data_IF_285162981870
#
_entry.id   IF_285162981870
#
_cell.length_a   1.000
_cell.length_b   1.000
_cell.length_c   1.000
_cell.angle_alpha   90.00
_cell.angle_beta   90.00
_cell.angle_gamma   90.00
#
_symmetry.space_group_name_H-M   'P 1'
#
loop_
_entity.id
_entity.type
_entity.pdbx_description
1 polymer ?
#
# COMPACT_ATOMS: atom_id res chain seq x y z
N UNK A 1 42.24 35.21 54.30
CA UNK A 1 42.65 36.09 53.30
C UNK A 1 42.31 37.26 53.66
N UNK A 2 43.26 38.82 53.77
CA UNK A 2 42.99 39.88 53.78
C UNK A 2 42.30 40.37 53.13
N UNK A 3 41.66 41.29 52.88
CA UNK A 3 40.47 42.20 51.62
C UNK A 3 41.37 42.99 50.50
N UNK A 4 42.51 43.39 50.82
CA UNK A 4 43.18 43.48 49.63
C UNK A 4 43.53 42.21 48.56
N UNK A 5 43.68 41.73 49.22
CA UNK A 5 44.31 40.50 47.97
C UNK A 5 42.72 39.57 47.57
N UNK A 6 42.08 39.85 48.21
CA UNK A 6 40.54 38.87 47.25
C UNK A 6 40.07 40.49 46.14
N UNK A 7 40.36 41.91 46.49
CA UNK A 7 39.92 42.90 45.95
C UNK A 7 40.97 42.91 44.42
N UNK A 8 42.61 42.67 44.97
CA UNK A 8 43.05 42.48 43.74
C UNK A 8 43.27 41.58 42.96
N UNK A 9 42.39 40.50 42.90
CA UNK A 9 42.30 39.37 42.15
C UNK A 9 41.74 39.47 40.86
N UNK A 10 42.09 39.58 39.69
CA UNK A 10 41.38 40.12 38.53
C UNK A 10 40.85 38.59 37.91
N UNK A 11 39.31 39.29 37.83
CA UNK A 11 38.14 37.73 37.32
C UNK A 11 38.89 37.10 35.84
N UNK A 12 38.71 36.01 35.77
CA UNK A 12 39.28 35.73 34.01
C UNK A 12 37.87 36.59 33.25
N UNK A 13 38.60 36.73 32.16
CA UNK A 13 37.54 37.51 31.08
C UNK A 13 36.86 36.66 31.00
N UNK A 14 35.06 36.97 30.90
CA UNK A 14 34.33 36.21 30.26
C UNK A 14 34.52 36.39 28.85
N UNK A 15 34.52 34.45 28.14
CA UNK A 15 34.31 34.45 26.84
C UNK A 15 33.02 34.48 26.60
N UNK A 16 32.28 35.55 26.02
CA UNK A 16 30.69 35.08 26.10
C UNK A 16 30.75 34.17 24.27
N UNK A 17 31.51 34.42 23.64
CA UNK A 17 31.90 33.65 22.09
C UNK A 17 31.37 31.79 22.80
N UNK A 18 32.45 31.70 23.70
CA UNK A 18 32.58 30.23 23.91
C UNK A 18 31.46 29.63 24.71
N UNK A 19 30.89 30.91 25.79
CA UNK A 19 30.26 30.32 26.65
C UNK A 19 28.48 30.79 26.58
N UNK A 20 28.28 31.19 25.43
CA UNK A 20 27.10 31.29 25.26
C UNK A 20 26.70 31.71 23.17
N UNK A 21 27.13 31.81 21.93
CA UNK A 21 27.43 32.33 21.41
C UNK A 21 27.38 30.80 20.66
N UNK A 22 28.63 30.35 20.59
CA UNK A 22 28.65 28.82 20.24
C UNK A 22 27.86 27.41 20.75
N UNK A 23 27.41 27.32 21.85
CA UNK A 23 26.78 26.39 22.32
C UNK A 23 25.21 26.71 21.27
N UNK A 24 24.93 27.85 21.44
CA UNK A 24 23.59 28.29 20.62
C UNK A 24 23.59 28.29 18.53
N UNK A 25 24.55 28.41 18.43
CA UNK A 25 24.69 28.12 17.19
C UNK A 25 25.05 26.32 16.58
N UNK A 26 25.92 25.71 17.77
CA UNK A 26 25.97 24.16 17.48
C UNK A 26 24.54 23.33 17.62
N UNK A 27 23.90 24.14 18.30
CA UNK A 27 22.10 23.56 18.70
C UNK A 27 21.58 23.88 17.31
N UNK A 28 21.25 25.10 16.76
CA UNK A 28 21.27 25.55 15.43
C UNK A 28 21.30 24.81 13.99
N UNK A 29 22.74 24.61 14.09
CA UNK A 29 23.35 23.15 13.43
C UNK A 29 22.67 21.63 13.55
N UNK A 30 22.45 21.66 14.09
CA UNK A 30 22.27 20.25 14.75
C UNK A 30 20.48 19.96 14.52
N UNK A 31 20.06 20.84 14.74
CA UNK A 31 18.20 21.21 14.39
C UNK A 31 17.93 21.16 12.68
N UNK A 32 18.34 21.69 12.15
CA UNK A 32 18.80 22.22 10.57
C UNK A 32 19.10 20.58 10.20
N UNK A 33 20.10 19.77 10.58
CA UNK A 33 20.59 18.70 10.28
C UNK A 33 19.64 17.28 10.87
N UNK A 34 19.11 17.57 11.81
CA UNK A 34 18.06 16.86 12.53
C UNK A 34 16.87 16.54 11.18
N UNK A 35 16.45 18.25 11.24
CA UNK A 35 15.02 18.41 10.29
C UNK A 35 15.15 17.91 9.07
N UNK A 36 16.41 17.98 8.45
CA UNK A 36 16.71 17.35 7.18
C UNK A 36 16.72 15.45 7.06
N UNK A 37 17.14 14.48 8.00
CA UNK A 37 17.51 13.53 7.76
C UNK A 37 16.09 13.02 8.30
N UNK A 38 15.32 13.88 9.39
CA UNK A 38 13.72 13.01 9.38
C UNK A 38 13.01 13.17 8.16
N UNK A 39 13.24 14.49 7.12
CA UNK A 39 12.43 14.56 6.28
C UNK A 39 13.04 13.14 5.07
N UNK A 40 14.28 13.15 5.30
CA UNK A 40 14.65 12.07 4.24
C UNK A 40 14.36 10.93 4.33
N UNK A 41 14.10 10.43 5.93
CA UNK A 41 13.04 9.19 6.40
C UNK A 41 11.81 9.28 6.43
N UNK A 42 11.20 10.29 6.04
CA UNK A 42 9.69 10.18 6.06
C UNK A 42 9.33 9.92 4.56
N UNK A 43 9.99 10.82 4.24
CA UNK A 43 10.04 10.60 2.23
C UNK A 43 10.58 9.42 1.69
N UNK A 44 11.24 8.71 2.40
CA UNK A 44 11.41 7.34 2.41
C UNK A 44 11.08 6.25 2.07
N UNK A 45 10.10 6.40 3.65
CA UNK A 45 9.04 5.68 4.45
C UNK A 45 7.72 5.96 3.15
N UNK A 46 7.50 6.79 2.95
CA UNK A 46 6.46 7.29 2.35
C UNK A 46 6.61 6.55 0.93
N UNK A 47 7.53 6.79 0.04
CA UNK A 47 7.91 6.38 -0.94
C UNK A 47 7.91 4.66 -0.97
N UNK A 48 8.56 4.09 -0.12
CA UNK A 48 8.21 3.04 0.09
C UNK A 48 6.91 2.17 0.13
N UNK A 49 6.39 2.26 1.26
CA UNK A 49 4.74 2.31 1.74
C UNK A 49 4.07 1.90 0.36
N UNK A 50 4.01 3.58 -0.70
CA UNK A 50 3.07 3.79 -1.85
C UNK A 50 3.73 2.43 -2.80
N UNK A 51 5.13 2.64 -2.94
CA UNK A 51 5.29 1.48 -3.98
C UNK A 51 4.66 0.09 -3.60
N UNK A 52 5.06 -0.03 -2.24
CA UNK A 52 4.12 -1.67 -2.00
C UNK A 52 2.35 -1.46 -1.83
N UNK A 53 2.04 -0.79 -1.43
CA UNK A 53 0.64 -0.71 -1.68
C UNK A 53 -0.29 -0.59 -2.97
N UNK A 54 1.30 0.09 -3.92
CA UNK A 54 0.46 -0.01 -5.34
C UNK A 54 0.39 -1.52 -6.25
N UNK A 55 1.75 -1.83 -6.19
CA UNK A 55 2.03 -3.39 -6.55
C UNK A 55 0.97 -4.51 -5.67
N UNK A 56 1.13 -3.82 -4.57
CA UNK A 56 0.18 -5.62 -3.87
C UNK A 56 -1.26 -5.87 -4.56
N UNK A 57 -2.06 -5.07 -4.78
CA UNK A 57 -3.16 -5.61 -5.43
C UNK A 57 -3.43 -6.38 -6.69
N UNK A 58 -2.10 -5.92 -7.60
CA UNK A 58 -2.31 -6.80 -8.97
C UNK A 58 -1.12 -8.21 -8.22
N UNK A 59 -0.04 -8.11 -7.38
CA UNK A 59 -0.06 -9.42 -6.51
C UNK A 59 -0.74 -10.36 -6.32
N UNK A 60 -1.94 -9.84 -5.67
CA UNK A 60 -2.49 -10.75 -4.82
C UNK A 60 -3.52 -11.30 -5.76
N UNK A 61 -3.84 -10.41 -6.88
CA UNK A 61 -4.51 -11.00 -7.64
C UNK A 61 -4.38 -11.92 -8.69
N UNK A 62 -2.96 -11.90 -9.15
CA UNK A 62 -2.12 -12.94 -10.01
C UNK A 62 -2.25 -14.03 -8.92
N UNK A 63 -2.42 -14.19 -7.89
CA UNK A 63 -2.12 -15.30 -6.95
C UNK A 63 -3.40 -15.76 -6.98
N UNK A 64 -4.12 -15.18 -6.93
CA UNK A 64 -5.88 -15.27 -6.82
C UNK A 64 -5.72 -16.35 -8.15
N UNK A 65 -5.69 -15.90 -8.99
CA UNK A 65 -5.97 -16.51 -10.90
C UNK A 65 -5.24 -17.91 -10.79
N UNK A 66 -4.19 -17.95 -9.83
CA UNK A 66 -3.26 -18.90 -10.22
C UNK A 66 -4.06 -20.17 -9.82
N UNK A 67 -4.08 -19.96 -8.21
CA UNK A 67 -5.12 -20.78 -7.58
C UNK A 67 -6.04 -21.13 -7.95
N UNK A 68 -6.73 -20.70 -8.77
CA UNK A 68 -8.06 -21.10 -9.33
C UNK A 68 -7.89 -21.90 -10.53
N UNK A 69 -6.86 -21.38 -11.16
CA UNK A 69 -6.30 -22.49 -12.47
C UNK A 69 -6.05 -23.86 -12.16
N UNK A 70 -5.32 -23.97 -10.71
CA UNK A 70 -4.93 -25.02 -10.23
C UNK A 70 -6.23 -25.98 -10.46
N UNK A 71 -7.24 -24.87 -9.18
CA UNK A 71 -8.36 -25.98 -8.91
C UNK A 71 -9.05 -26.77 -9.67
N UNK A 72 -9.05 -25.75 -10.99
CA UNK A 72 -9.74 -26.00 -12.31
C UNK A 72 -9.25 -27.80 -12.61
N UNK A 73 -7.82 -27.09 -12.72
CA UNK A 73 -6.97 -28.22 -13.07
C UNK A 73 -7.35 -29.82 -12.46
N UNK A 74 -7.11 -29.28 -11.23
CA UNK A 74 -7.36 -30.90 -10.42
C UNK A 74 -8.80 -31.44 -10.13
N UNK A 75 -9.66 -30.60 -10.37
CA UNK A 75 -11.18 -31.02 -11.28
C UNK A 75 -11.26 -31.73 -11.86
N UNK A 76 -10.14 -30.93 -13.46
CA UNK A 76 -10.78 -31.82 -14.87
C UNK A 76 -10.11 -33.09 -14.70
N UNK A 77 -8.64 -33.33 -13.44
CA UNK A 77 -8.36 -34.61 -13.41
C UNK A 77 -9.37 -35.57 -12.72
N UNK A 78 -9.56 -34.94 -11.72
CA UNK A 78 -11.04 -36.08 -11.43
C UNK A 78 -11.78 -36.46 -12.26
N UNK A 79 -12.54 -35.66 -12.98
CA UNK A 79 -13.43 -35.88 -13.96
C UNK A 79 -13.07 -36.75 -14.87
N UNK A 80 -11.52 -36.99 -15.20
CA UNK A 80 -11.15 -37.66 -16.07
C UNK A 80 -10.80 -39.39 -15.32
N UNK A 81 -10.91 -39.06 -13.93
CA UNK A 81 -10.47 -40.51 -13.35
C UNK A 81 -11.64 -41.34 -12.95
N UNK A 82 -12.90 -40.25 -13.07
CA UNK A 82 -13.80 -40.91 -11.98
C UNK A 82 -14.74 -41.41 -12.88
N UNK A 83 -14.37 -41.36 -14.64
CA UNK A 83 -15.11 -42.07 -15.67
C UNK A 83 -16.25 -41.20 -16.24
N UNK A 84 -16.46 -40.21 -15.76
CA UNK A 84 -17.56 -39.13 -16.63
C UNK A 84 -16.78 -38.93 -18.25
N UNK A 85 -16.56 -39.82 -18.75
CA UNK A 85 -16.15 -39.62 -20.11
C UNK A 85 -17.49 -39.03 -20.91
N UNK A 86 -17.46 -37.50 -21.48
CA UNK A 86 -18.41 -37.29 -22.18
C UNK A 86 -17.99 -37.72 -23.22
N UNK A 87 -17.83 -38.92 -23.88
CA UNK A 87 -17.63 -39.31 -25.22
C UNK A 87 -18.95 -38.15 -26.19
N UNK A 88 -18.50 -36.93 -26.20
CA UNK A 88 -19.26 -36.31 -27.48
C UNK A 88 -17.92 -35.77 -27.89
N UNK A 89 -18.31 -35.91 -29.71
CA UNK A 89 -17.57 -35.75 -30.51
C UNK A 89 -16.68 -33.88 -30.31
N UNK A 90 -16.03 -33.88 -30.20
CA UNK A 90 -14.85 -32.74 -30.08
C UNK A 90 -15.25 -31.13 -30.56
N UNK A 91 -16.28 -30.63 -30.31
CA UNK A 91 -16.84 -29.37 -30.55
C UNK A 91 -17.77 -28.77 -29.38
N UNK A 92 -17.76 -29.28 -28.07
CA UNK A 92 -18.57 -28.71 -27.14
C UNK A 92 -17.44 -28.14 -25.99
N UNK A 93 -16.24 -27.58 -25.76
CA UNK A 93 -15.45 -27.69 -24.41
C UNK A 93 -14.84 -25.97 -24.65
N UNK A 94 -15.83 -25.32 -25.92
CA UNK A 94 -15.85 -24.16 -26.29
C UNK A 94 -16.91 -23.45 -25.22
N UNK A 95 -17.62 -24.12 -25.33
CA UNK A 95 -19.16 -23.76 -24.82
C UNK A 95 -19.34 -23.66 -22.70
N UNK A 96 -18.12 -24.28 -22.20
CA UNK A 96 -18.97 -24.20 -20.67
C UNK A 96 -17.93 -22.70 -20.24
N UNK A 97 -16.79 -22.17 -20.34
CA UNK A 97 -16.19 -21.03 -20.24
C UNK A 97 -17.33 -19.97 -20.73
N UNK A 98 -18.08 -20.07 -21.74
CA UNK A 98 -18.67 -19.01 -22.80
C UNK A 98 -20.15 -18.99 -22.16
N UNK A 99 -20.85 -20.56 -21.03
CA UNK A 99 -22.05 -20.64 -20.87
C UNK A 99 -22.22 -19.66 -19.35
N UNK A 100 -20.94 -19.80 -18.54
CA UNK A 100 -20.81 -19.84 -16.94
C UNK A 100 -20.56 -18.01 -17.25
N UNK A 101 -19.69 -17.58 -18.42
CA UNK A 101 -19.55 -16.22 -18.92
C UNK A 101 -21.22 -15.11 -18.65
N UNK A 102 -21.58 -16.37 -20.17
CA UNK A 102 -23.05 -15.59 -20.26
C UNK A 102 -24.21 -15.61 -19.27
N UNK A 103 -23.95 -16.49 -18.45
CA UNK A 103 -24.91 -16.42 -17.22
C UNK A 103 -24.45 -15.47 -16.08
N UNK A 104 -23.13 -15.10 -16.32
CA UNK A 104 -23.39 -14.34 -15.52
C UNK A 104 -22.82 -13.06 -15.72
N UNK A 105 -22.99 -12.52 -17.46
CA UNK A 105 -23.19 -11.24 -18.25
C UNK A 105 -24.51 -11.12 -17.55
N UNK A 106 -25.61 -12.49 -18.44
CA UNK A 106 -26.91 -12.14 -17.74
C UNK A 106 -27.56 -11.33 -16.43
N UNK A 107 -26.93 -11.93 -16.11
CA UNK A 107 -27.34 -11.58 -14.46
C UNK A 107 -26.90 -10.60 -13.89
N UNK A 108 -26.06 -10.25 -14.45
CA UNK A 108 -25.68 -8.49 -13.84
C UNK A 108 -26.21 -7.78 -14.85
N UNK A 109 -26.82 -7.43 -15.95
CA UNK A 109 -27.62 -7.42 -16.87
C UNK A 109 -28.82 -7.13 -16.23
N UNK A 110 -29.26 -8.11 -15.85
CA UNK A 110 -30.58 -7.83 -14.84
C UNK A 110 -30.42 -6.88 -13.76
N UNK A 111 -29.56 -7.61 -12.71
CA UNK A 111 -29.22 -6.64 -11.86
C UNK A 111 -29.74 -4.96 -12.26
N UNK A 112 -28.36 -4.58 -13.18
CA UNK A 112 -28.59 -3.43 -13.55
C UNK A 112 -29.69 -2.89 -13.86
N UNK A 113 -30.33 -3.34 -14.98
CA UNK A 113 -31.66 -3.08 -15.13
C UNK A 113 -32.61 -3.00 -13.79
N UNK A 114 -32.84 -3.81 -12.90
CA UNK A 114 -33.66 -3.73 -11.82
C UNK A 114 -33.02 -2.23 -11.22
N UNK A 115 -31.61 -1.94 -10.65
CA UNK A 115 -31.66 -0.79 -10.35
C UNK A 115 -31.84 0.23 -11.00
N UNK A 116 -31.52 0.44 -12.65
CA UNK A 116 -32.38 1.95 -13.06
C UNK A 116 -33.62 1.80 -13.15
N UNK A 117 -34.46 1.10 -13.11
CA UNK A 117 -35.85 0.62 -12.91
C UNK A 117 -36.07 1.42 -11.61
N UNK A 118 -35.50 0.88 -10.53
CA UNK A 118 -35.73 1.57 -9.04
C UNK A 118 -35.07 2.89 -9.11
N UNK A 119 -34.28 3.46 -9.76
CA UNK A 119 -33.28 4.60 -9.67
C UNK A 119 -34.57 5.41 -10.22
N UNK A 120 -34.92 5.50 -11.61
CA UNK A 120 -36.11 5.89 -11.97
C UNK A 120 -37.42 6.46 -11.37
N UNK A 121 -37.74 5.23 -10.40
CA UNK A 121 -39.24 4.94 -9.79
C UNK A 121 -38.60 6.10 -8.16
N UNK A 122 -37.71 6.06 -8.17
CA UNK A 122 -36.93 7.23 -7.26
C UNK A 122 -37.27 8.46 -7.12
N UNK A 123 -36.41 8.54 -8.44
CA UNK A 123 -36.25 10.37 -9.16
C UNK A 123 -37.29 10.86 -9.74
N UNK A 124 -38.18 9.94 -10.17
CA UNK A 124 -39.60 10.72 -10.98
C UNK A 124 -39.02 11.17 -12.77
N UNK A 125 -38.01 10.08 -13.15
CA UNK A 125 -37.92 10.19 -14.23
C UNK A 125 -38.62 9.08 -15.47
#
# INVERSE_FOLDING_TARGET
RPLNEVIGESFAPFDHQKVVVRPFTEETARDTSFEQELGQLLLDAIIETHAWAAARPKFESQLAVQKLEQKISDVIEVEKTQGTSFSTPLDSLSLWPALLFEQTRQSLHEFVTRMKTALAALTGL
#
